data_IF_214996458863
#
_entry.id   IF_214996458863
#
_cell.length_a   1.000
_cell.length_b   1.000
_cell.length_c   1.000
_cell.angle_alpha   90.00
_cell.angle_beta   90.00
_cell.angle_gamma   90.00
#
_symmetry.space_group_name_H-M   'P 1'
#
loop_
_entity.id
_entity.type
_entity.pdbx_description
1 polymer ?
#
# COMPACT_ATOMS: atom_id res chain seq x y z
N UNK A 1 -0.84 -9.61 -20.22
CA UNK A 1 -0.68 -9.39 -18.85
C UNK A 1 0.67 -9.66 -18.28
N UNK A 2 1.20 -11.05 -18.80
CA UNK A 2 2.29 -11.99 -18.29
C UNK A 2 3.56 -11.05 -19.07
N UNK A 3 3.60 -10.76 -19.62
CA UNK A 3 4.88 -9.44 -20.74
C UNK A 3 5.25 -8.41 -19.65
N UNK A 4 4.14 -8.25 -18.90
CA UNK A 4 4.35 -6.86 -17.59
C UNK A 4 4.59 -7.43 -16.14
N UNK A 5 4.51 -8.49 -16.09
CA UNK A 5 4.57 -9.54 -14.58
C UNK A 5 6.42 -9.74 -15.10
N UNK A 6 6.59 -10.38 -16.16
CA UNK A 6 8.12 -10.61 -16.52
C UNK A 6 9.19 -9.29 -16.28
N UNK A 7 8.54 -8.11 -17.11
CA UNK A 7 9.65 -6.81 -17.12
C UNK A 7 9.72 -6.07 -15.75
N UNK A 8 9.05 -6.49 -14.62
CA UNK A 8 9.01 -5.74 -13.59
C UNK A 8 9.91 -6.38 -12.25
N UNK A 9 9.70 -8.50 -12.59
CA UNK A 9 10.23 -9.21 -11.74
C UNK A 9 11.56 -8.59 -11.25
N UNK A 10 12.33 -7.75 -12.24
CA UNK A 10 14.06 -7.27 -11.61
C UNK A 10 13.64 -6.44 -10.77
N UNK A 11 12.45 -5.66 -11.07
CA UNK A 11 12.66 -4.31 -9.69
C UNK A 11 11.68 -4.86 -7.87
N UNK A 12 11.23 -6.17 -8.54
CA UNK A 12 10.23 -6.88 -7.26
C UNK A 12 11.55 -7.50 -6.79
N UNK A 13 12.58 -8.19 -7.20
CA UNK A 13 13.72 -8.70 -6.44
C UNK A 13 14.71 -7.79 -6.36
N UNK A 14 14.41 -6.92 -6.69
CA UNK A 14 15.17 -5.63 -5.79
C UNK A 14 14.63 -4.99 -4.56
N UNK A 15 13.25 -5.30 -4.31
CA UNK A 15 12.53 -4.81 -2.92
C UNK A 15 12.67 -6.32 -2.53
N UNK A 16 12.56 -7.39 -2.65
CA UNK A 16 12.42 -8.62 -1.98
C UNK A 16 13.96 -8.64 -1.17
N UNK A 17 14.79 -8.37 -1.56
CA UNK A 17 16.10 -8.69 -1.89
C UNK A 17 17.25 -6.72 -1.01
N UNK A 18 15.91 -6.02 -0.74
CA UNK A 18 16.44 -4.84 -0.14
C UNK A 18 17.45 -4.66 1.00
N UNK A 19 18.20 -4.31 0.69
CA UNK A 19 19.35 -4.40 2.13
C UNK A 19 18.50 -3.51 3.47
N UNK A 20 17.78 -2.90 3.53
CA UNK A 20 17.01 -2.45 4.55
C UNK A 20 16.29 -3.28 5.50
N UNK A 21 16.32 -4.09 5.40
CA UNK A 21 15.77 -5.64 6.08
C UNK A 21 16.64 -6.32 6.93
N UNK A 22 17.92 -6.48 6.56
CA UNK A 22 18.88 -6.38 7.70
C UNK A 22 19.82 -5.20 7.70
N UNK A 23 19.35 -3.97 8.03
CA UNK A 23 19.73 -3.18 8.74
C UNK A 23 18.77 -2.57 9.98
N UNK A 24 17.76 -3.06 9.84
CA UNK A 24 16.59 -2.92 10.79
C UNK A 24 17.32 -4.29 12.04
N UNK A 25 17.83 -3.52 13.17
CA UNK A 25 18.12 -4.40 14.08
C UNK A 25 18.19 -4.11 15.55
N UNK A 26 16.86 -2.63 15.46
CA UNK A 26 16.70 -2.20 16.72
C UNK A 26 15.11 -1.93 16.86
N UNK A 27 14.44 -1.61 17.98
CA UNK A 27 13.37 -1.24 18.25
C UNK A 27 13.21 0.37 17.68
N UNK A 28 13.99 0.69 17.82
CA UNK A 28 14.45 2.50 17.11
C UNK A 28 14.50 2.50 15.81
N UNK A 29 15.08 1.29 15.02
CA UNK A 29 15.13 1.36 13.36
C UNK A 29 13.97 0.92 13.02
N UNK A 30 12.59 -0.07 13.98
CA UNK A 30 11.73 -0.37 13.44
C UNK A 30 10.73 0.89 13.81
N UNK A 31 11.07 1.56 14.70
CA UNK A 31 10.29 2.86 14.74
C UNK A 31 10.88 4.18 13.83
N UNK A 32 11.93 4.02 13.25
CA UNK A 32 11.76 4.82 11.85
C UNK A 32 11.21 4.08 10.06
N UNK A 33 11.90 3.17 10.72
CA UNK A 33 10.97 2.20 9.28
C UNK A 33 9.08 2.57 9.43
N UNK A 34 8.58 2.33 10.53
CA UNK A 34 7.16 2.81 10.81
C UNK A 34 6.36 4.08 10.71
N UNK A 35 7.36 4.45 10.92
CA UNK A 35 6.74 6.39 11.10
C UNK A 35 6.95 6.43 9.85
N UNK A 36 7.88 6.24 8.60
CA UNK A 36 7.76 6.26 7.39
C UNK A 36 6.57 5.52 6.72
N UNK A 37 6.30 4.26 6.39
CA UNK A 37 5.79 3.17 6.26
C UNK A 37 4.32 3.75 6.61
N UNK A 38 3.87 4.24 7.37
CA UNK A 38 2.31 4.42 8.13
C UNK A 38 1.72 5.46 6.74
N UNK A 39 2.53 6.42 5.92
CA UNK A 39 1.85 7.18 5.34
C UNK A 39 1.91 6.14 3.83
N UNK A 40 2.38 5.36 3.21
CA UNK A 40 2.10 4.15 2.77
C UNK A 40 0.88 3.27 2.71
N UNK A 41 0.85 2.89 4.19
CA UNK A 41 -0.46 2.26 4.34
C UNK A 41 -1.65 3.12 4.45
N UNK A 42 -1.47 4.23 4.73
CA UNK A 42 -2.64 5.34 4.52
C UNK A 42 -3.07 5.84 3.14
N UNK A 43 -2.15 5.86 2.10
CA UNK A 43 -2.25 6.13 0.49
C UNK A 43 -2.85 5.24 -0.38
N UNK A 44 -2.22 3.76 0.34
CA UNK A 44 -3.00 2.45 0.09
C UNK A 44 -4.70 2.78 -0.25
N UNK A 45 -5.26 3.01 0.23
CA UNK A 45 -6.42 2.92 0.49
C UNK A 45 -7.36 4.34 0.24
N UNK A 46 -7.14 5.10 -0.40
CA UNK A 46 -7.32 5.95 -1.25
C UNK A 46 -6.69 5.18 -2.80
N UNK A 47 -5.58 4.79 -3.25
CA UNK A 47 -6.23 3.56 -4.66
C UNK A 47 -7.42 2.75 -4.13
N UNK A 48 -7.36 2.46 -3.11
CA UNK A 48 -8.70 1.09 -2.97
C UNK A 48 -9.71 2.00 -3.32
N UNK A 49 -10.64 3.28 -2.34
CA UNK A 49 -10.79 3.75 -2.16
C UNK A 49 -11.55 4.01 -4.28
N UNK A 50 -10.49 5.08 -4.88
CA UNK A 50 -10.66 5.42 -5.96
C UNK A 50 -11.05 4.21 -7.14
N UNK A 51 -10.60 2.62 -6.86
CA UNK A 51 -11.04 1.58 -8.12
C UNK A 51 -12.72 1.24 -7.08
N UNK A 52 -13.16 1.40 -5.88
CA UNK A 52 -13.89 1.34 -5.39
C UNK A 52 -15.19 2.30 -6.21
N UNK A 53 -15.24 3.45 -5.84
CA UNK A 53 -15.86 4.69 -6.46
C UNK A 53 -16.54 4.40 -8.09
N UNK A 54 -14.93 3.36 -8.59
CA UNK A 54 -15.00 3.25 -10.35
C UNK A 54 -15.91 1.75 -10.83
N UNK A 55 -15.58 1.01 -9.35
CA UNK A 55 -15.75 -0.20 -10.27
C UNK A 55 -17.06 -0.96 -8.97
N UNK A 56 -17.41 -0.42 -8.65
CA UNK A 56 -18.47 -0.82 -7.76
C UNK A 56 -20.00 0.26 -7.36
N UNK A 57 -20.51 0.34 -6.94
CA UNK A 57 -22.34 1.21 -7.42
C UNK A 57 -22.07 1.73 -5.46
N UNK A 58 -22.10 2.97 -5.35
CA UNK A 58 -22.13 4.03 -4.80
C UNK A 58 -23.38 4.80 -4.65
N UNK A 59 -23.87 4.94 -5.68
CA UNK A 59 -24.95 5.76 -6.13
C UNK A 59 -26.58 5.55 -5.15
N UNK A 60 -26.92 6.41 -5.14
CA UNK A 60 -28.84 6.32 -4.44
C UNK A 60 -29.23 6.93 -5.65
N UNK A 61 -30.57 6.62 -5.95
CA UNK A 61 -30.58 5.02 -5.96
C UNK A 61 -29.43 4.49 -6.44
N UNK A 62 -29.50 2.81 -5.64
CA UNK A 62 -29.06 2.04 -6.04
C UNK A 62 -29.01 1.40 -7.67
N UNK A 63 -27.44 1.06 -8.27
CA UNK A 63 -27.72 0.21 -9.85
C UNK A 63 -27.06 -0.78 -9.68
N UNK A 64 -26.84 -1.94 -10.11
CA UNK A 64 -25.50 -2.74 -10.43
C UNK A 64 -24.90 -2.08 -11.26
N UNK A 65 -23.28 -2.77 -10.57
CA UNK A 65 -21.99 -2.29 -11.76
C UNK A 65 -21.91 -3.21 -12.55
N UNK A 66 -21.55 -2.73 -13.68
CA UNK A 66 -21.27 -3.43 -15.27
C UNK A 66 -20.22 -4.61 -15.34
N UNK A 67 -19.38 -4.97 -14.09
CA UNK A 67 -18.72 -6.14 -14.11
C UNK A 67 -19.13 -6.71 -12.89
N UNK A 68 -19.28 -7.78 -12.22
CA UNK A 68 -19.65 -8.31 -11.27
C UNK A 68 -18.56 -8.88 -10.24
N UNK A 69 -17.63 -9.59 -11.44
CA UNK A 69 -16.34 -10.24 -10.74
C UNK A 69 -15.52 -8.97 -10.60
N UNK A 70 -15.17 -7.79 -10.69
CA UNK A 70 -14.50 -6.75 -10.19
C UNK A 70 -14.98 -5.94 -8.96
N UNK A 71 -16.51 -5.93 -9.19
CA UNK A 71 -17.18 -5.26 -7.96
C UNK A 71 -16.80 -6.38 -6.86
N UNK A 72 -16.89 -7.29 -6.71
CA UNK A 72 -16.92 -8.45 -6.01
C UNK A 72 -15.62 -8.53 -5.38
N UNK A 73 -14.17 -8.39 -6.13
CA UNK A 73 -13.34 -8.41 -5.61
C UNK A 73 -13.14 -7.21 -4.85
N UNK A 74 -13.05 -6.06 -5.36
CA UNK A 74 -12.94 -4.92 -5.08
C UNK A 74 -13.81 -4.11 -3.55
N UNK A 75 -14.90 -4.86 -3.44
CA UNK A 75 -15.43 -4.73 -2.13
C UNK A 75 -15.29 -5.98 -0.69
N UNK A 76 -14.73 -7.31 -1.73
CA UNK A 76 -14.09 -8.31 -0.42
C UNK A 76 -12.84 -7.62 0.13
N UNK A 77 -11.77 -6.75 -0.94
CA UNK A 77 -10.93 -6.24 -0.14
C UNK A 77 -11.02 -5.08 0.53
N UNK A 78 -12.42 -4.02 0.19
CA UNK A 78 -12.55 -2.88 0.87
C UNK A 78 -13.20 -3.66 2.36
N UNK A 79 -14.02 -4.91 2.87
CA UNK A 79 -14.04 -5.53 3.74
C UNK A 79 -13.27 -6.10 4.77
N UNK A 80 -12.24 -6.22 4.31
CA UNK A 80 -10.97 -6.65 4.65
C UNK A 80 -9.72 -5.10 5.08
N UNK A 81 -9.77 -4.44 4.23
CA UNK A 81 -9.01 -2.92 4.61
C UNK A 81 -9.63 -2.34 5.69
N UNK A 82 -11.12 -1.82 5.74
CA UNK A 82 -11.82 -0.89 6.62
C UNK A 82 -12.66 -1.86 7.73
N UNK A 83 -12.43 -3.24 7.49
CA UNK A 83 -13.71 -3.32 8.86
C UNK A 83 -12.37 -5.20 8.84
N UNK A 84 -11.76 -5.44 8.86
CA UNK A 84 -11.14 -6.59 9.13
C UNK A 84 -11.18 -7.05 11.02
N UNK A 85 -10.90 -8.13 11.25
CA UNK A 85 -10.50 -8.49 12.45
C UNK A 85 -9.33 -8.32 13.20
N UNK A 86 -8.73 -7.94 14.44
CA UNK A 86 -7.70 -7.60 15.29
C UNK A 86 -7.67 -8.90 15.98
N UNK A 87 -6.38 -9.03 16.87
CA UNK A 87 -6.11 -10.26 17.61
C UNK A 87 -7.06 -10.64 18.72
N UNK A 88 -8.05 -9.80 18.33
CA UNK A 88 -9.03 -9.93 19.74
C UNK A 88 -10.50 -10.52 19.11
N UNK A 89 -10.15 -10.60 17.75
CA UNK A 89 -12.06 -10.53 17.04
C UNK A 89 -12.65 -9.33 17.09
N UNK A 90 -11.87 -8.31 16.94
CA UNK A 90 -12.86 -6.67 17.00
C UNK A 90 -12.69 -6.08 15.84
N UNK A 91 -13.68 -5.74 14.99
CA UNK A 91 -13.87 -4.83 14.11
C UNK A 91 -12.85 -3.95 14.10
N UNK A 92 -12.11 -3.26 12.93
CA UNK A 92 -10.74 -2.66 12.40
C UNK A 92 -10.18 -2.56 11.25
N UNK A 93 -9.94 -1.38 10.71
CA UNK A 93 -9.40 -1.06 9.83
C UNK A 93 -7.72 -1.47 9.68
N UNK A 94 -7.20 -2.02 8.90
CA UNK A 94 -5.81 -2.05 8.45
C UNK A 94 -4.92 -0.64 8.73
N UNK A 95 -5.21 0.30 8.38
CA UNK A 95 -4.61 1.54 8.69
C UNK A 95 -4.87 1.62 10.66
N UNK A 96 -5.88 1.21 11.22
CA UNK A 96 -5.93 1.35 12.58
C UNK A 96 -5.35 0.49 13.55
N UNK A 97 -5.03 -1.18 12.55
CA UNK A 97 -4.26 -1.81 13.23
C UNK A 97 -3.00 -1.63 13.08
N UNK A 98 -2.17 -1.14 12.29
CA UNK A 98 -1.41 -0.32 11.68
C UNK A 98 -1.00 0.62 13.52
N UNK A 99 -1.91 1.65 13.42
CA UNK A 99 -1.51 2.55 13.73
C UNK A 99 -1.11 1.77 15.57
N UNK A 100 -2.15 1.08 16.30
CA UNK A 100 -2.24 0.54 17.13
C UNK A 100 -0.90 -0.59 17.35
N UNK A 101 -0.45 -1.08 16.27
CA UNK A 101 0.65 -2.18 16.38
C UNK A 101 1.82 -1.33 16.49
N UNK A 102 2.02 -0.16 16.46
CA UNK A 102 3.13 1.38 16.30
C UNK A 102 3.48 1.66 17.79
N UNK A 103 2.22 1.78 17.76
CA UNK A 103 2.18 2.46 19.27
C UNK A 103 2.32 1.85 20.61
N UNK A 104 2.30 0.06 19.79
CA UNK A 104 2.65 -0.93 21.68
C UNK A 104 3.76 -1.01 21.36
N UNK A 105 4.86 -0.75 20.66
CA UNK A 105 6.18 -0.55 20.70
C UNK A 105 6.47 0.94 21.16
N UNK A 106 5.92 1.93 21.16
CA UNK A 106 5.99 3.53 21.58
C UNK A 106 6.29 4.22 21.19
N UNK A 107 6.12 4.22 19.36
CA UNK A 107 5.94 5.35 18.46
C UNK A 107 4.88 6.06 18.73
N UNK A 108 5.02 7.40 19.14
CA UNK A 108 4.17 8.35 19.37
C UNK A 108 3.44 8.84 17.89
N UNK A 109 2.27 8.62 17.52
CA UNK A 109 1.24 9.11 16.17
C UNK A 109 0.67 9.73 15.91
N UNK A 110 0.79 10.90 17.14
CA UNK A 110 -0.08 12.43 17.58
C UNK A 110 0.15 12.88 15.98
N UNK A 111 1.30 12.94 15.28
CA UNK A 111 2.37 13.97 14.20
C UNK A 111 1.60 13.53 12.86
N UNK A 112 1.63 11.83 12.85
CA UNK A 112 0.80 11.18 11.56
C UNK A 112 -0.55 11.90 11.54
N UNK A 113 -1.40 11.70 12.55
CA UNK A 113 -3.25 12.25 12.36
C UNK A 113 -2.74 13.81 12.42
N UNK A 114 -2.25 14.72 12.84
CA UNK A 114 -2.04 16.45 12.36
C UNK A 114 -1.61 15.65 11.52
N UNK A 115 -1.15 15.52 10.84
CA UNK A 115 -0.49 15.55 9.05
C UNK A 115 -1.76 15.45 8.17
N UNK A 116 -2.22 14.20 8.14
CA UNK A 116 -3.81 13.49 7.82
C UNK A 116 -4.83 14.64 7.89
N UNK A 117 -4.84 14.95 8.71
CA UNK A 117 -5.90 15.69 9.10
C UNK A 117 -5.75 17.14 7.93
N UNK A 118 -4.55 17.42 7.43
CA UNK A 118 -4.35 18.97 6.66
C UNK A 118 -5.19 18.09 5.06
N UNK A 119 -4.57 16.99 4.86
CA UNK A 119 -4.85 16.21 3.46
C UNK A 119 -6.17 15.93 3.03
N UNK A 120 -7.31 17.13 3.01
CA UNK A 120 -8.70 17.19 2.68
C UNK A 120 -9.03 16.62 1.36
N UNK A 121 -8.40 17.58 0.42
CA UNK A 121 -8.80 17.92 -0.91
C UNK A 121 -7.88 16.88 -2.03
N UNK A 122 -8.31 16.37 -2.75
CA UNK A 122 -7.63 15.73 -3.72
C UNK A 122 -6.99 16.96 -4.70
N UNK A 123 -7.88 18.27 -4.90
CA UNK A 123 -7.34 19.47 -5.82
C UNK A 123 -5.74 19.82 -4.89
N UNK A 124 -6.13 19.78 -3.85
CA UNK A 124 -4.99 20.93 -3.09
C UNK A 124 -3.88 19.45 -2.95
N UNK A 125 -4.09 18.01 -2.82
CA UNK A 125 -2.89 17.31 -1.80
C UNK A 125 -1.86 17.73 -2.27
N UNK A 126 -1.51 17.66 -3.72
CA UNK A 126 0.67 17.63 -3.85
C UNK A 126 0.97 18.56 -3.27
N UNK A 127 -0.05 20.03 -3.13
CA UNK A 127 0.47 21.30 -2.07
C UNK A 127 0.35 21.20 -0.83
N UNK A 128 -0.56 20.15 -0.49
CA UNK A 128 -0.38 19.81 1.22
C UNK A 128 0.32 19.38 1.67
N UNK A 129 0.69 18.05 0.93
CA UNK A 129 2.28 16.94 1.55
C UNK A 129 3.01 18.17 1.21
N UNK A 130 3.99 18.99 0.22
CA UNK A 130 4.57 20.30 0.26
C UNK A 130 4.75 20.32 1.43
N UNK A 131 3.59 20.74 2.41
CA UNK A 131 3.73 21.90 3.63
C UNK A 131 4.08 20.72 4.87
N UNK A 132 4.10 19.58 4.57
CA UNK A 132 3.90 18.65 5.90
C UNK A 132 5.56 18.52 6.37
N UNK A 133 6.10 18.69 7.41
CA UNK A 133 6.99 18.16 8.15
C UNK A 133 7.41 16.75 7.87
N UNK A 134 7.86 16.70 6.24
CA UNK A 134 7.86 15.29 6.45
C UNK A 134 9.51 14.98 5.39
N UNK A 135 9.83 13.71 5.86
CA UNK A 135 10.75 13.49 4.69
C UNK A 135 10.56 13.25 3.14
N UNK A 136 11.72 13.94 2.47
CA UNK A 136 11.36 14.01 0.46
C UNK A 136 11.24 12.87 0.16
N UNK A 137 11.22 11.76 0.36
CA UNK A 137 11.23 9.94 -0.11
C UNK A 137 9.87 9.63 0.66
N UNK A 138 9.33 10.11 1.49
CA UNK A 138 7.62 10.07 1.97
C UNK A 138 6.86 11.10 0.87
N UNK A 139 7.30 12.47 0.76
CA UNK A 139 6.53 12.92 0.29
C UNK A 139 6.29 12.82 -1.52
N UNK A 140 7.37 12.36 -1.92
CA UNK A 140 7.90 11.84 -3.21
C UNK A 140 6.93 10.96 -3.59
N UNK A 141 6.44 9.79 -2.72
CA UNK A 141 5.61 8.66 -2.69
C UNK A 141 4.45 8.78 -2.15
N UNK A 142 3.65 9.70 -1.56
CA UNK A 142 2.47 10.14 -1.30
C UNK A 142 1.95 11.17 -3.19
N UNK A 143 3.08 12.01 -3.36
CA UNK A 143 2.61 12.84 -4.57
C UNK A 143 2.60 11.75 -5.91
N UNK A 144 3.70 10.69 -5.97
CA UNK A 144 3.24 10.01 -6.77
C UNK A 144 1.87 8.72 -7.12
N UNK A 145 1.39 8.46 -5.69
CA UNK A 145 0.08 8.07 -5.46
C UNK A 145 -1.26 8.55 -5.86
N UNK A 146 -0.89 10.14 -5.23
CA UNK A 146 -2.32 11.09 -5.54
C UNK A 146 -1.94 11.67 -6.91
N UNK A 147 -0.88 11.58 -7.20
CA UNK A 147 -0.98 12.11 -9.03
C UNK A 147 -1.44 10.97 -10.08
N UNK A 148 -1.45 9.73 -9.66
CA UNK A 148 -1.59 8.70 -10.35
C UNK A 148 -3.63 8.95 -9.88
N UNK A 149 -3.98 8.77 -8.95
CA UNK A 149 -5.46 9.11 -8.58
C UNK A 149 -5.78 10.54 -9.34
N UNK A 150 -4.98 11.86 -9.26
CA UNK A 150 -5.92 12.68 -10.17
C UNK A 150 -5.76 12.73 -11.55
N UNK A 151 -4.83 11.60 -12.53
CA UNK A 151 -5.05 11.57 -13.92
C UNK A 151 -6.33 10.90 -14.39
N UNK A 152 -7.03 10.03 -13.37
CA UNK A 152 -8.05 9.58 -13.25
C UNK A 152 -8.53 8.58 -14.73
N UNK A 153 -7.23 7.88 -14.77
CA UNK A 153 -7.19 6.43 -15.25
C UNK A 153 -7.46 5.57 -14.65
N UNK A 154 -8.66 4.68 -14.75
CA UNK A 154 -8.71 3.33 -13.91
C UNK A 154 -7.96 2.21 -14.20
N UNK A 155 -7.14 2.05 -15.25
CA UNK A 155 -6.35 1.75 -15.60
C UNK A 155 -5.30 1.60 -15.37
N UNK A 156 -4.82 2.71 -14.88
CA UNK A 156 -3.10 2.99 -14.36
C UNK A 156 -3.35 2.95 -12.63
N UNK A 157 -4.47 3.50 -11.85
CA UNK A 157 -4.62 2.78 -10.70
C UNK A 157 -4.78 1.56 -10.42
N UNK A 158 -5.09 1.14 -10.93
CA UNK A 158 -5.20 -0.65 -11.28
C UNK A 158 -4.23 -1.42 -11.52
N UNK A 159 -3.11 -1.03 -12.09
CA UNK A 159 -2.26 -1.17 -12.44
C UNK A 159 -0.91 -0.70 -11.19
N UNK A 160 -0.98 0.38 -10.85
CA UNK A 160 -0.29 0.21 -9.76
C UNK A 160 -0.94 -0.13 -8.14
N UNK A 161 -2.22 -0.17 -7.70
CA UNK A 161 -2.70 -0.84 -7.27
C UNK A 161 -2.09 -2.80 -7.06
N UNK A 162 -2.36 -3.09 -8.07
CA UNK A 162 -1.76 -4.45 -8.61
C UNK A 162 -0.39 -4.94 -7.98
N UNK A 163 0.32 -4.09 -9.27
CA UNK A 163 1.85 -4.59 -9.16
C UNK A 163 2.57 -3.96 -8.06
N UNK A 164 2.25 -2.74 -7.84
CA UNK A 164 3.18 -2.00 -6.74
C UNK A 164 2.71 -2.18 -5.41
N UNK A 165 1.25 -2.31 -5.08
CA UNK A 165 1.25 -2.57 -3.60
C UNK A 165 0.43 -3.84 -3.61
N UNK A 166 -0.88 -4.56 -4.26
CA UNK A 166 -1.51 -5.77 -3.79
C UNK A 166 -0.64 -6.97 -3.98
N UNK A 167 0.07 -7.08 -4.64
CA UNK A 167 0.82 -8.39 -5.28
C UNK A 167 2.37 -8.15 -5.12
N UNK A 168 2.69 -7.26 -4.16
CA UNK A 168 4.22 -7.07 -3.39
C UNK A 168 4.04 -6.94 -2.06
N UNK A 169 2.96 -7.16 -1.36
CA UNK A 169 3.01 -6.48 0.36
C UNK A 169 3.94 -8.21 1.01
N UNK A 170 2.96 -9.63 0.17
CA UNK A 170 3.77 -10.45 0.91
C UNK A 170 5.16 -10.76 0.84
N UNK A 171 5.94 -10.46 -0.45
CA UNK A 171 7.15 -10.96 -0.52
C UNK A 171 8.02 -9.20 -0.12
N UNK A 172 7.50 -8.25 0.71
CA UNK A 172 7.62 -7.46 1.15
C UNK A 172 7.93 -7.64 3.17
N UNK A 173 6.65 -7.86 3.40
CA UNK A 173 6.61 -8.63 4.70
C UNK A 173 7.45 -9.89 5.66
N UNK A 174 7.35 -10.77 4.60
CA UNK A 174 8.29 -11.84 5.14
C UNK A 174 9.73 -11.92 5.75
N UNK A 175 10.70 -11.01 4.48
CA UNK A 175 11.89 -11.03 5.16
C UNK A 175 11.95 -10.06 6.56
N UNK A 176 11.22 -8.59 6.56
CA UNK A 176 10.54 -7.92 7.98
C UNK A 176 9.90 -9.00 9.07
N UNK A 177 9.55 -9.84 9.15
CA UNK A 177 9.15 -11.07 10.14
C UNK A 177 10.65 -11.80 10.48
N UNK A 178 10.94 -12.25 9.62
CA UNK A 178 11.91 -12.77 9.72
C UNK A 178 13.07 -11.91 10.80
N UNK A 179 13.19 -10.87 10.23
CA UNK A 179 14.26 -9.93 11.39
C UNK A 179 13.63 -9.42 12.47
N UNK A 180 12.44 -9.27 12.61
CA UNK A 180 11.85 -9.06 14.32
C UNK A 180 12.03 -10.34 15.05
N UNK A 181 12.85 -9.75 16.39
CA UNK A 181 13.06 -10.68 17.55
C UNK A 181 11.49 -10.92 17.82
N UNK A 182 11.33 -12.64 17.84
CA UNK A 182 9.83 -12.95 18.08
C UNK A 182 9.71 -13.13 20.06
N UNK A 183 11.17 -12.55 20.74
CA UNK A 183 11.10 -12.90 22.36
C UNK A 183 10.49 -11.31 22.56
N UNK A 184 9.85 -10.54 21.62
CA UNK A 184 9.49 -9.23 22.27
C UNK A 184 7.88 -8.92 22.13
N UNK A 185 7.16 -9.48 23.31
CA UNK A 185 5.69 -9.44 23.29
C UNK A 185 5.18 -7.48 22.80
N UNK A 186 6.12 -7.23 22.93
CA UNK A 186 5.89 -5.12 22.04
C UNK A 186 5.54 -5.55 20.86
N UNK A 187 5.59 -6.35 19.90
CA UNK A 187 5.82 -6.47 18.56
C UNK A 187 4.75 -7.76 17.99
N UNK A 188 3.92 -8.30 18.89
CA UNK A 188 2.79 -9.03 18.85
C UNK A 188 1.91 -8.99 17.21
N UNK A 189 1.54 -7.59 18.27
CA UNK A 189 0.70 -7.13 16.96
C UNK A 189 1.10 -6.61 15.99
N UNK A 190 2.33 -6.19 15.55
CA UNK A 190 2.72 -5.57 14.27
C UNK A 190 2.86 -6.93 13.32
N UNK A 191 3.83 -7.90 14.01
CA UNK A 191 3.57 -9.59 13.74
C UNK A 191 1.89 -10.14 13.50
N UNK A 192 1.15 -9.89 14.00
CA UNK A 192 -0.05 -10.23 13.37
C UNK A 192 -0.81 -9.41 11.93
N UNK A 193 -0.12 -7.83 12.64
CA UNK A 193 -0.70 -6.88 11.16
C UNK A 193 0.08 -7.60 9.91
N UNK A 194 1.18 -8.04 9.69
CA UNK A 194 2.18 -8.25 8.55
C UNK A 194 1.68 -10.07 8.28
N UNK A 195 1.38 -10.76 9.18
CA UNK A 195 0.50 -12.42 8.85
C UNK A 195 -0.59 -12.31 8.52
N UNK A 196 -1.83 -11.35 8.58
CA UNK A 196 -2.82 -10.57 8.24
C UNK A 196 -2.49 -10.41 6.41
N UNK A 197 -1.84 -9.91 6.26
CA UNK A 197 -1.41 -9.46 4.74
C UNK A 197 -0.75 -10.30 4.08
N UNK A 198 -0.16 -10.91 4.52
CA UNK A 198 0.47 -12.77 4.03
C UNK A 198 -0.33 -13.60 3.61
N UNK A 199 -1.15 -13.81 4.43
CA UNK A 199 -2.67 -14.55 4.26
C UNK A 199 -3.30 -14.12 3.22
N UNK A 200 -4.47 -13.13 3.53
CA UNK A 200 -5.30 -12.53 2.46
C UNK A 200 -4.54 -11.85 1.46
N UNK A 201 -3.79 -11.48 0.90
CA UNK A 201 -3.27 -10.73 0.15
C UNK A 201 -2.47 -12.06 -0.92
N UNK A 202 -1.93 -12.48 -0.35
CA UNK A 202 -1.23 -13.79 -1.80
C UNK A 202 -2.14 -15.08 -1.95
N UNK A 203 -3.08 -15.18 -1.28
CA UNK A 203 -3.85 -16.60 -2.01
C UNK A 203 -5.12 -16.29 -2.76
N UNK A 204 -5.49 -14.87 -2.68
CA UNK A 204 -6.89 -14.71 -3.18
C UNK A 204 -6.81 -13.17 -3.74
N UNK A 205 -6.62 -12.23 -3.62
CA UNK A 205 -6.75 -10.77 -4.02
C UNK A 205 -5.39 -10.67 -5.08
N UNK A 206 -4.33 -11.38 -4.43
CA UNK A 206 -3.39 -11.18 -5.85
C UNK A 206 -3.69 -11.71 -7.42
N UNK A 207 -4.17 -13.39 -7.54
CA UNK A 207 -4.32 -13.36 -9.24
C UNK A 207 -6.19 -12.81 -9.39
N UNK A 208 -6.89 -12.14 -8.65
CA UNK A 208 -8.05 -11.74 -8.80
C UNK A 208 -7.77 -9.81 -9.56
N UNK A 209 -6.56 -9.18 -8.79
CA UNK A 209 -5.96 -8.03 -8.76
C UNK A 209 -5.69 -7.86 -10.25
N UNK A 210 -5.00 -8.81 -10.69
CA UNK A 210 -4.70 -9.20 -12.05
C UNK A 210 -5.56 -9.73 -13.03
N UNK A 211 -6.70 -10.04 -13.09
CA UNK A 211 -8.06 -10.44 -13.88
C UNK A 211 -8.67 -8.98 -13.67
N UNK A 212 -8.96 -8.16 -13.02
CA UNK A 212 -9.39 -7.05 -12.83
C UNK A 212 -8.61 -6.06 -14.04
N UNK A 213 -6.89 -5.96 -14.05
CA UNK A 213 -6.45 -5.10 -14.69
C UNK A 213 -6.39 -5.53 -15.99
N UNK A 214 -6.27 -6.99 -16.64
CA UNK A 214 -6.49 -7.57 -17.75
C UNK A 214 -7.92 -6.99 -18.65
N UNK A 215 -9.20 -7.08 -17.61
CA UNK A 215 -10.41 -6.42 -17.98
C UNK A 215 -10.53 -5.16 -18.24
N UNK A 216 -10.10 -4.04 -17.41
CA UNK A 216 -9.67 -2.93 -17.50
C UNK A 216 -8.81 -2.41 -18.45
N UNK A 217 -7.66 -3.26 -19.14
CA UNK A 217 -7.12 -3.24 -20.41
C UNK A 217 -8.33 -3.24 -21.81
N UNK A 218 -8.92 -4.54 -21.78
CA UNK A 218 -9.52 -4.86 -22.79
C UNK A 218 -8.88 -5.31 -23.90
N UNK A 219 -7.90 -5.43 -23.68
CA UNK A 219 -6.52 -6.10 -24.78
C UNK A 219 -5.87 -4.71 -25.95
N UNK A 220 -6.74 -3.44 -25.55
CA UNK A 220 -6.27 -1.86 -25.42
C UNK A 220 -4.52 -1.50 -25.53
N UNK A 221 -4.14 -1.69 -26.55
CA UNK A 221 -2.25 -1.36 -26.20
C UNK A 221 -2.03 -0.76 -25.75
N UNK A 222 -2.56 0.76 -25.98
CA UNK A 222 -2.44 1.74 -25.60
C UNK A 222 -2.21 1.64 -23.72
N UNK A 223 -3.66 1.18 -23.70
CA UNK A 223 -4.05 0.75 -21.88
C UNK A 223 -2.77 -0.21 -21.33
N UNK A 224 -2.45 -0.79 -21.95
CA UNK A 224 -1.38 -2.03 -21.27
C UNK A 224 -0.31 -1.20 -21.21
N UNK A 225 0.30 -0.55 -22.67
CA UNK A 225 1.33 -0.09 -22.27
C UNK A 225 1.48 1.34 -20.96
N UNK A 226 0.42 1.48 -20.86
CA UNK A 226 0.38 2.90 -20.06
C UNK A 226 0.11 1.99 -18.35
N UNK A 227 -0.28 1.03 -18.44
CA UNK A 227 0.07 0.06 -17.23
C UNK A 227 0.88 -0.46 -17.02
N UNK A 228 1.45 -0.54 -17.75
CA UNK A 228 3.33 -1.34 -17.15
C UNK A 228 4.00 -0.59 -17.59
N UNK A 229 4.34 0.99 -17.92
CA UNK A 229 4.96 2.35 -17.85
C UNK A 229 4.40 2.57 -15.91
N UNK A 230 3.44 2.47 -15.60
CA UNK A 230 3.04 3.43 -14.42
C UNK A 230 2.96 2.01 -13.32
N UNK A 231 2.85 0.90 -13.52
CA UNK A 231 3.46 -0.41 -12.87
C UNK A 231 5.09 -0.40 -12.31
N UNK A 232 6.17 0.21 -13.47
CA UNK A 232 7.37 0.62 -13.66
C UNK A 232 7.53 1.37 -12.52
N UNK A 233 6.96 2.18 -12.64
CA UNK A 233 6.88 3.65 -12.01
C UNK A 233 6.59 3.20 -10.21
N UNK A 234 5.71 2.66 -10.00
CA UNK A 234 5.42 2.17 -8.89
C UNK A 234 6.21 1.96 -8.04
N UNK A 235 6.91 0.71 -8.82
CA UNK A 235 7.51 0.02 -7.91
C UNK A 235 9.47 0.74 -7.94
N UNK A 236 9.50 1.41 -8.51
CA UNK A 236 10.44 2.85 -8.54
C UNK A 236 10.46 3.47 -7.07
N UNK A 237 9.14 4.08 -7.31
CA UNK A 237 8.56 4.63 -6.12
C UNK A 237 8.46 3.55 -4.40
N UNK A 238 8.80 2.83 -4.75
CA UNK A 238 8.53 1.67 -3.42
C UNK A 238 10.22 1.55 -3.08
N UNK A 239 10.82 1.53 -4.59
CA UNK A 239 12.23 1.62 -4.04
C UNK A 239 12.67 2.71 -3.31
N UNK A 240 11.97 3.86 -4.35
CA UNK A 240 12.97 5.14 -3.57
C UNK A 240 12.62 5.01 -1.84
N UNK A 241 11.33 4.87 -1.69
CA UNK A 241 10.81 5.11 -0.06
C UNK A 241 11.63 3.82 0.58
N UNK A 242 11.86 2.78 0.84
CA UNK A 242 12.84 2.37 0.93
C UNK A 242 14.55 2.26 1.23
N UNK A 243 14.70 2.76 -0.12
CA UNK A 243 16.30 3.36 0.09
C UNK A 243 16.03 4.92 1.47
N UNK A 244 15.46 5.38 1.16
CA UNK A 244 15.36 6.58 1.87
C UNK A 244 15.20 6.24 3.50
N UNK A 245 14.26 5.13 3.89
CA UNK A 245 14.40 4.64 5.43
C UNK A 245 15.65 3.93 5.63
N UNK A 246 16.07 3.20 4.60
CA UNK A 246 17.26 2.23 5.03
C UNK A 246 18.37 3.69 5.31
N UNK A 247 18.78 4.66 4.32
CA UNK A 247 19.60 5.79 4.97
C UNK A 247 19.29 6.81 5.87
N UNK A 248 17.93 6.83 6.58
CA UNK A 248 17.55 7.36 7.60
C UNK A 248 18.53 6.67 8.84
N UNK A 249 17.90 5.66 8.39
CA UNK A 249 18.44 4.03 9.87
C UNK A 249 20.26 4.19 9.63
N UNK A 250 20.81 4.09 9.05
CA UNK A 250 22.11 4.19 8.36
C UNK A 250 22.57 5.36 9.11
N UNK A 251 21.61 6.57 9.52
CA UNK A 251 22.20 8.01 9.78
C UNK A 251 21.87 8.56 11.10
N UNK A 252 21.08 7.88 11.77
CA UNK A 252 20.58 8.08 13.16
C UNK A 252 21.55 8.62 14.04
#
# INVERSE_FOLDING_TARGET
>A
MNNITKDLEPLKNKLRNHPLYNNIDSIEDLKIFSNAHVYAVWDFMSLLKFLQVNLTSLSIPWFPSKNTTTAKLINEIVAGEETDEDQNGDPVSHFEMYIDSIEAFGLNTSNVFKNLNTLKELKTIESDIDKLELKYYIKDFLKFTFSVIKRGKIHEVASVFTFGREDLIPDMFIPLIEGINSDNNDLDKLIYYFKRHIEVDGDMHGPMSMEMLSYLCDNDPIKISESASIAKEALEARIALWNGIENEIKNK
#
